data_IF_525911356088
#
_entry.id   IF_525911356088
#
_cell.length_a   1.000
_cell.length_b   1.000
_cell.length_c   1.000
_cell.angle_alpha   90.00
_cell.angle_beta   90.00
_cell.angle_gamma   90.00
#
_symmetry.space_group_name_H-M   'P 1'
#
loop_
_entity.id
_entity.type
_entity.pdbx_description
1 polymer ?
#
# COMPACT_ATOMS: atom_id res chain seq x y z
N UNK A 1 52.57 17.02 -20.14
CA UNK A 1 52.51 15.60 -20.80
C UNK A 1 50.70 16.10 -20.82
N UNK A 2 50.69 15.72 -22.50
CA UNK A 2 49.49 15.79 -22.61
C UNK A 2 49.10 14.28 -23.14
N UNK A 3 47.83 14.12 -22.13
CA UNK A 3 47.21 12.36 -22.83
C UNK A 3 45.95 12.57 -23.36
N UNK A 4 46.19 12.11 -24.91
CA UNK A 4 45.17 11.53 -25.91
C UNK A 4 44.41 10.37 -25.41
N UNK A 5 42.90 10.21 -25.56
CA UNK A 5 42.47 9.47 -25.64
C UNK A 5 42.32 8.56 -26.77
N UNK A 6 42.23 7.26 -26.82
CA UNK A 6 42.06 6.33 -27.94
C UNK A 6 40.43 5.90 -28.25
N UNK A 7 39.90 6.06 -29.20
CA UNK A 7 39.09 6.23 -30.12
C UNK A 7 38.35 4.30 -30.02
N UNK A 8 37.14 4.30 -29.15
CA UNK A 8 36.48 3.08 -29.46
C UNK A 8 35.41 2.65 -30.50
N UNK A 9 36.16 1.85 -30.84
CA UNK A 9 35.30 1.47 -32.05
C UNK A 9 33.48 0.39 -31.77
N UNK A 10 32.66 1.12 -32.79
CA UNK A 10 31.25 0.03 -32.60
C UNK A 10 31.11 -0.85 -32.55
N UNK A 11 30.77 -2.33 -31.56
CA UNK A 11 30.79 -3.40 -31.68
C UNK A 11 29.31 -3.76 -32.47
N UNK A 12 29.09 -3.72 -33.82
CA UNK A 12 28.01 -4.25 -34.05
C UNK A 12 27.61 -5.85 -33.97
N UNK A 13 26.99 -6.13 -33.32
CA UNK A 13 26.20 -7.49 -33.36
C UNK A 13 24.83 -8.08 -33.53
N UNK A 14 24.54 -8.79 -34.65
CA UNK A 14 23.56 -8.97 -35.87
C UNK A 14 22.36 -9.34 -35.09
N UNK A 15 20.65 -9.03 -35.52
CA UNK A 15 19.93 -9.84 -35.30
C UNK A 15 19.34 -11.38 -35.23
N UNK A 16 18.96 -11.93 -34.07
CA UNK A 16 19.01 -13.38 -34.31
C UNK A 16 17.05 -13.64 -34.30
N UNK A 17 16.95 -14.02 -35.70
CA UNK A 17 15.46 -14.24 -36.14
C UNK A 17 15.04 -15.91 -35.97
N UNK A 18 14.28 -16.22 -35.87
CA UNK A 18 13.04 -17.19 -35.63
C UNK A 18 13.30 -18.70 -35.15
N UNK A 19 12.75 -19.85 -34.67
CA UNK A 19 11.17 -19.73 -35.87
C UNK A 19 10.13 -19.54 -35.00
N UNK A 20 9.18 -19.55 -35.91
CA UNK A 20 7.43 -19.25 -35.51
C UNK A 20 7.03 -21.38 -35.38
N UNK A 21 6.60 -21.47 -33.88
CA UNK A 21 5.75 -22.45 -34.26
C UNK A 21 4.15 -22.19 -34.32
N UNK A 22 3.55 -22.92 -35.28
CA UNK A 22 2.18 -22.77 -35.50
C UNK A 22 1.81 -24.00 -34.56
N UNK A 23 0.85 -23.97 -34.22
CA UNK A 23 0.36 -24.97 -33.93
C UNK A 23 -1.40 -24.57 -32.99
N UNK A 24 -2.37 -25.05 -34.10
CA UNK A 24 -3.77 -25.69 -33.42
C UNK A 24 -4.70 -24.16 -32.85
N UNK A 25 -5.70 -23.93 -33.29
CA UNK A 25 -6.71 -23.26 -33.42
C UNK A 25 -8.17 -24.78 -32.23
N UNK A 26 -8.19 -24.49 -31.16
CA UNK A 26 -9.38 -24.89 -30.51
C UNK A 26 -10.19 -23.51 -30.18
N UNK A 27 -11.08 -23.32 -30.97
CA UNK A 27 -12.51 -22.68 -30.31
C UNK A 27 -13.42 -23.31 -29.44
N UNK A 28 -13.72 -23.35 -28.59
CA UNK A 28 -14.85 -23.60 -28.07
C UNK A 28 -15.08 -22.30 -27.13
N UNK A 29 -16.32 -21.66 -27.65
CA UNK A 29 -16.82 -20.69 -26.74
C UNK A 29 -17.11 -20.66 -25.08
N UNK A 30 -16.93 -19.98 -24.44
CA UNK A 30 -17.70 -19.20 -23.79
C UNK A 30 -17.10 -18.20 -22.66
N UNK A 31 -17.49 -16.62 -23.21
CA UNK A 31 -17.43 -15.88 -22.66
C UNK A 31 -17.95 -15.70 -21.34
N UNK A 32 -16.92 -16.51 -20.31
CA UNK A 32 -17.18 -16.13 -18.97
C UNK A 32 -16.68 -14.73 -18.56
N UNK A 33 -17.18 -13.84 -18.44
CA UNK A 33 -16.91 -12.63 -17.77
C UNK A 33 -16.87 -12.97 -16.38
N UNK A 34 -15.30 -13.55 -16.42
CA UNK A 34 -14.86 -13.79 -14.67
C UNK A 34 -14.17 -12.11 -14.73
N UNK A 35 -15.52 -11.86 -14.21
CA UNK A 35 -15.26 -10.58 -12.67
C UNK A 35 -14.22 -11.86 -12.48
N UNK A 36 -12.72 -11.47 -12.08
CA UNK A 36 -11.72 -12.24 -10.96
C UNK A 36 -12.15 -10.89 -9.70
N UNK A 37 -12.92 -11.68 -9.18
CA UNK A 37 -12.70 -11.43 -7.35
C UNK A 37 -11.20 -12.01 -7.35
N UNK A 38 -10.37 -11.19 -7.48
CA UNK A 38 -9.27 -11.30 -6.79
C UNK A 38 -9.83 -11.58 -4.74
N UNK A 39 -9.97 -12.80 -4.29
CA UNK A 39 -10.23 -13.23 -3.11
C UNK A 39 -9.16 -12.59 -2.28
N UNK A 40 -9.50 -11.71 -1.60
CA UNK A 40 -8.87 -10.93 -0.86
C UNK A 40 -8.38 -12.25 0.50
N UNK A 41 -6.73 -12.78 0.04
CA UNK A 41 -5.91 -13.83 1.23
C UNK A 41 -6.07 -13.28 2.44
N UNK A 42 -7.37 -13.66 3.07
CA UNK A 42 -6.87 -13.67 4.86
C UNK A 42 -8.24 -12.95 5.19
N UNK A 43 -9.51 -14.04 5.64
CA UNK A 43 -10.40 -13.47 6.55
C UNK A 43 -10.15 -13.70 7.69
N UNK A 44 -9.52 -12.20 8.46
CA UNK A 44 -9.12 -12.19 9.63
C UNK A 44 -9.81 -13.08 11.04
N UNK A 45 -8.94 -14.16 11.24
CA UNK A 45 -10.10 -15.09 12.55
C UNK A 45 -10.55 -14.82 13.63
N UNK A 46 -10.08 -13.17 13.58
CA UNK A 46 -10.89 -12.39 15.11
C UNK A 46 -12.35 -11.77 14.34
N UNK A 47 -11.86 -11.15 13.39
CA UNK A 47 -12.99 -10.20 12.39
C UNK A 47 -13.66 -10.54 11.49
N UNK A 48 -13.78 -11.73 10.81
CA UNK A 48 -14.50 -11.97 9.39
C UNK A 48 -13.52 -11.55 8.72
N UNK A 49 -14.90 -10.92 7.66
CA UNK A 49 -14.47 -10.49 6.39
C UNK A 49 -14.11 -8.97 6.91
N UNK A 50 -12.99 -8.09 6.11
CA UNK A 50 -12.61 -6.87 6.18
C UNK A 50 -13.90 -6.03 5.85
N UNK A 51 -14.08 -5.02 6.75
CA UNK A 51 -15.14 -4.10 6.64
C UNK A 51 -14.50 -2.68 5.69
N UNK A 52 -13.48 -2.97 5.48
CA UNK A 52 -12.49 -1.97 4.47
C UNK A 52 -12.01 -2.25 3.24
N UNK A 53 -12.91 -3.37 2.38
CA UNK A 53 -11.87 -4.44 1.49
C UNK A 53 -10.84 -3.42 0.85
N UNK A 54 -11.46 -2.29 0.31
CA UNK A 54 -10.18 -1.55 -0.77
C UNK A 54 -9.06 -0.64 -0.03
N UNK A 55 -9.06 -0.26 1.27
CA UNK A 55 -7.67 0.20 1.61
C UNK A 55 -6.86 -1.21 2.29
N UNK A 56 -7.57 -2.59 2.71
CA UNK A 56 -6.69 -4.02 2.66
C UNK A 56 -5.69 -4.22 1.64
N UNK A 57 -6.85 -4.20 0.38
CA UNK A 57 -5.98 -4.58 -1.03
C UNK A 57 -4.71 -3.43 -1.43
N UNK A 58 -4.89 -2.36 -0.78
CA UNK A 58 -3.65 -1.41 -1.17
C UNK A 58 -2.82 -1.51 -0.10
N UNK A 59 -3.41 -2.16 1.13
CA UNK A 59 -2.34 -1.93 2.20
C UNK A 59 -1.10 -3.32 1.96
N UNK A 60 -1.99 -4.57 1.35
CA UNK A 60 -1.25 -5.11 1.00
C UNK A 60 -0.47 -5.75 -0.65
N UNK A 61 -0.46 -4.38 -0.94
CA UNK A 61 0.33 -4.58 -2.05
C UNK A 61 1.36 -3.22 -2.09
N UNK A 62 1.50 -3.01 -0.58
CA UNK A 62 2.73 -2.44 0.00
C UNK A 62 4.20 -3.17 -0.07
N UNK A 63 5.17 -2.28 -0.53
CA UNK A 63 6.22 -2.80 -0.06
C UNK A 63 6.96 -3.60 1.33
N UNK A 64 6.83 -4.49 1.38
CA UNK A 64 7.24 -5.00 2.96
C UNK A 64 8.26 -4.33 3.57
N UNK A 65 9.21 -3.69 3.12
CA UNK A 65 10.06 -2.69 3.42
C UNK A 65 9.76 -1.52 4.68
N UNK A 66 8.63 -1.07 3.49
CA UNK A 66 8.00 -0.59 4.27
C UNK A 66 7.14 -0.58 5.74
N UNK A 67 6.23 -1.80 5.99
CA UNK A 67 5.97 -2.07 6.43
C UNK A 67 6.73 -2.77 7.51
N UNK A 68 7.80 -3.42 7.47
CA UNK A 68 8.78 -3.85 8.40
C UNK A 68 9.18 -2.20 9.19
N UNK A 69 9.41 -1.51 8.28
CA UNK A 69 10.00 -0.18 8.77
C UNK A 69 9.19 0.71 9.92
N UNK A 70 7.44 0.70 9.82
CA UNK A 70 6.90 1.03 10.47
C UNK A 70 6.64 -0.07 11.57
N UNK A 71 7.04 -1.28 11.47
CA UNK A 71 6.75 -2.07 12.56
C UNK A 71 7.58 -1.94 14.02
N UNK A 72 8.98 -1.56 13.19
CA UNK A 72 9.90 -1.31 14.25
C UNK A 72 10.16 -0.16 15.02
N UNK A 73 9.67 0.80 13.86
CA UNK A 73 9.69 2.27 14.68
C UNK A 73 8.55 2.20 15.80
N UNK A 74 7.18 0.88 15.83
CA UNK A 74 6.06 0.84 16.54
C UNK A 74 7.19 0.15 17.89
N UNK A 75 7.54 -0.54 17.42
CA UNK A 75 8.78 -1.38 18.52
C UNK A 75 9.50 -0.52 19.53
N UNK A 76 10.11 0.46 18.63
CA UNK A 76 11.07 1.42 19.53
C UNK A 76 9.94 2.07 19.91
N UNK A 77 8.91 2.40 19.86
CA UNK A 77 7.99 3.21 21.09
C UNK A 77 7.32 2.71 22.32
N UNK A 78 7.73 0.92 22.20
CA UNK A 78 7.34 0.49 23.17
C UNK A 78 8.84 0.31 24.17
N UNK A 79 9.90 0.55 23.20
CA UNK A 79 11.00 -0.16 23.85
C UNK A 79 11.58 1.64 24.89
N UNK A 80 11.65 1.19 26.13
CA UNK A 80 12.31 2.74 26.89
C UNK A 80 13.43 3.45 26.54
N UNK A 81 14.40 2.28 26.12
CA UNK A 81 16.06 2.81 25.67
C UNK A 81 16.13 3.39 24.73
N UNK A 82 15.00 3.69 23.43
CA UNK A 82 14.81 4.23 22.61
C UNK A 82 14.37 5.50 22.46
N UNK A 83 14.63 5.90 21.50
CA UNK A 83 14.20 7.47 20.92
C UNK A 83 12.67 7.89 20.61
N UNK A 84 11.69 8.25 21.44
CA UNK A 84 10.76 8.31 21.00
C UNK A 84 9.97 8.82 20.21
N UNK A 85 10.77 10.29 19.91
CA UNK A 85 10.95 11.15 19.17
C UNK A 85 11.05 10.89 17.35
N UNK A 86 12.32 9.87 17.81
CA UNK A 86 12.55 9.58 16.23
C UNK A 86 11.87 8.38 15.58
N UNK A 87 11.15 7.47 16.88
CA UNK A 87 10.15 6.77 16.11
C UNK A 87 8.82 7.06 15.46
N UNK A 88 8.22 8.33 16.53
CA UNK A 88 7.13 8.60 16.24
C UNK A 88 7.44 9.83 14.83
N UNK A 89 8.57 10.34 14.40
CA UNK A 89 8.76 10.81 12.83
C UNK A 89 9.04 9.83 12.13
N UNK A 90 9.51 8.54 12.09
CA UNK A 90 9.93 7.61 11.35
C UNK A 90 8.09 6.97 10.79
N UNK A 91 7.32 6.61 12.07
CA UNK A 91 5.78 6.19 11.88
C UNK A 91 5.33 7.40 10.90
N UNK A 92 5.49 8.69 11.27
CA UNK A 92 4.71 9.92 10.35
C UNK A 92 5.57 10.00 9.49
N UNK A 93 6.31 9.61 8.73
CA UNK A 93 7.18 9.65 7.56
C UNK A 93 6.29 8.36 6.48
N UNK A 94 6.07 7.33 7.36
CA UNK A 94 5.48 6.14 6.61
C UNK A 94 4.18 6.22 6.28
N UNK A 95 3.90 7.00 7.17
CA UNK A 95 2.29 7.09 7.19
C UNK A 95 1.40 7.90 5.93
N UNK A 96 2.61 9.32 6.14
CA UNK A 96 2.27 10.62 4.87
C UNK A 96 3.10 9.95 3.53
N UNK A 97 3.89 9.20 3.30
CA UNK A 97 4.02 8.48 2.36
C UNK A 97 2.73 7.78 1.59
N UNK A 98 2.15 6.92 2.34
CA UNK A 98 1.03 5.90 1.73
C UNK A 98 -0.05 7.21 1.70
N UNK A 99 -0.34 7.80 2.26
CA UNK A 99 -1.78 8.90 2.21
C UNK A 99 -1.49 9.77 0.46
N UNK A 100 -0.16 9.91 0.83
CA UNK A 100 0.41 10.61 -0.61
C UNK A 100 0.33 9.70 -1.71
N UNK A 101 0.59 8.29 -1.65
CA UNK A 101 0.65 7.55 -2.92
C UNK A 101 -1.55 7.25 -3.19
N UNK A 102 -2.05 7.08 -2.08
CA UNK A 102 -3.17 7.00 -1.67
C UNK A 102 -4.04 8.02 -2.85
N UNK A 103 -3.64 9.21 -2.55
CA UNK A 103 -3.86 10.57 -3.76
C UNK A 103 -3.55 10.37 -4.80
N UNK A 104 -1.96 10.33 -5.17
CA UNK A 104 -1.54 10.10 -6.45
C UNK A 104 -2.26 9.17 -7.44
N UNK A 105 -2.25 7.89 -6.86
CA UNK A 105 -3.14 6.81 -7.45
C UNK A 105 -4.93 7.02 -7.68
N UNK A 106 -5.37 8.20 -6.80
CA UNK A 106 -6.76 8.80 -7.13
C UNK A 106 -6.80 9.65 -8.53
N UNK A 107 -5.65 10.66 -8.45
CA UNK A 107 -5.29 11.62 -9.27
C UNK A 107 -5.12 11.16 -10.41
N UNK A 108 -4.23 10.19 -10.49
CA UNK A 108 -4.10 9.53 -12.08
C UNK A 108 -4.64 8.76 -12.68
N UNK A 109 -6.36 8.30 -12.35
CA UNK A 109 -6.93 7.74 -13.11
C UNK A 109 -7.11 6.20 -12.83
N UNK A 110 -6.07 5.72 -11.73
CA UNK A 110 -6.02 4.37 -12.10
C UNK A 110 -7.03 3.46 -11.19
N UNK A 111 -8.60 4.48 -10.77
CA UNK A 111 -9.30 4.17 -10.01
C UNK A 111 -10.73 4.16 -10.58
N UNK A 112 -11.33 3.37 -11.35
CA UNK A 112 -12.71 3.60 -11.70
C UNK A 112 -13.53 4.54 -10.63
N UNK A 113 -14.72 5.13 -10.90
CA UNK A 113 -15.59 5.53 -10.72
C UNK A 113 -16.15 5.08 -9.22
N UNK A 114 -16.34 4.34 -9.22
CA UNK A 114 -17.05 2.88 -8.18
C UNK A 114 -16.07 2.51 -6.96
N UNK A 115 -14.42 2.79 -7.55
CA UNK A 115 -13.57 2.12 -6.43
C UNK A 115 -13.29 3.28 -5.83
N UNK A 116 -13.41 4.78 -6.47
CA UNK A 116 -13.24 6.07 -5.59
C UNK A 116 -14.39 6.07 -4.84
N UNK A 117 -15.37 5.99 -4.57
CA UNK A 117 -17.00 6.25 -3.99
C UNK A 117 -16.90 5.24 -3.22
N UNK A 118 -16.26 3.82 -3.49
CA UNK A 118 -16.68 2.60 -2.30
C UNK A 118 -15.08 3.38 -1.27
N UNK A 119 -14.02 3.42 -1.64
CA UNK A 119 -12.59 3.99 -0.98
C UNK A 119 -13.02 5.23 -0.33
N UNK A 120 -13.81 6.46 -0.65
CA UNK A 120 -14.12 7.20 -0.15
C UNK A 120 -15.14 7.38 1.41
N UNK A 121 -15.88 6.02 1.06
CA UNK A 121 -17.10 5.86 2.19
C UNK A 121 -16.30 4.98 3.03
N UNK A 122 -15.14 4.39 2.59
CA UNK A 122 -14.57 3.56 3.76
C UNK A 122 -13.63 4.09 4.44
N UNK A 123 -12.73 5.33 3.77
CA UNK A 123 -11.97 6.47 4.26
C UNK A 123 -12.95 6.78 5.22
N UNK A 124 -14.22 7.72 5.05
CA UNK A 124 -15.14 8.35 5.84
C UNK A 124 -15.71 7.29 7.11
N UNK A 125 -15.68 6.14 7.14
CA UNK A 125 -15.96 5.50 7.94
C UNK A 125 -15.01 5.38 8.85
N UNK A 126 -13.93 5.35 8.57
CA UNK A 126 -12.52 5.27 9.18
C UNK A 126 -12.45 6.38 10.39
N UNK A 127 -12.20 7.49 9.54
CA UNK A 127 -11.79 8.63 10.14
C UNK A 127 -13.02 9.49 11.11
N UNK A 128 -14.23 8.86 11.10
CA UNK A 128 -15.55 9.11 12.33
C UNK A 128 -15.15 7.84 13.13
N UNK A 129 -14.92 6.99 13.08
CA UNK A 129 -14.26 5.90 14.36
C UNK A 129 -13.33 6.55 14.83
N UNK A 130 -12.16 7.05 14.44
CA UNK A 130 -11.21 7.42 15.12
C UNK A 130 -11.47 8.80 15.71
N UNK A 131 -12.28 9.73 15.53
CA UNK A 131 -13.02 10.75 15.55
C UNK A 131 -13.94 10.93 17.37
N UNK A 132 -14.67 9.55 17.11
CA UNK A 132 -15.44 8.85 18.08
C UNK A 132 -14.39 8.14 19.21
N UNK A 133 -13.71 7.47 18.93
CA UNK A 133 -12.47 7.20 19.69
C UNK A 133 -11.34 8.11 20.92
N UNK A 134 -11.26 9.08 19.79
CA UNK A 134 -10.17 10.20 20.73
C UNK A 134 -11.29 11.07 21.25
N UNK A 135 -12.88 11.49 21.14
CA UNK A 135 -13.59 12.21 21.80
C UNK A 135 -13.87 11.40 23.17
N UNK A 136 -13.93 9.72 23.37
CA UNK A 136 -14.17 8.86 24.22
C UNK A 136 -13.07 9.01 25.29
N UNK A 137 -11.75 9.09 24.79
CA UNK A 137 -10.34 8.96 25.66
C UNK A 137 -10.55 10.10 26.11
N UNK A 138 -10.64 11.45 25.83
CA UNK A 138 -10.56 12.79 26.00
C UNK A 138 -11.39 12.74 27.35
N UNK A 139 -12.85 11.92 27.14
CA UNK A 139 -13.73 11.61 28.00
C UNK A 139 -13.17 11.61 29.30
N UNK A 140 -12.25 10.62 29.48
CA UNK A 140 -11.67 9.56 30.05
C UNK A 140 -10.67 10.18 30.73
N UNK A 141 -9.66 10.75 29.95
CA UNK A 141 -8.70 11.51 30.79
C UNK A 141 -9.12 12.56 31.56
N UNK A 142 -10.33 12.99 31.29
CA UNK A 142 -10.80 14.67 32.48
C UNK A 142 -11.89 13.79 33.12
N UNK A 143 -12.07 12.39 33.30
CA UNK A 143 -12.90 11.95 34.21
C UNK A 143 -11.38 11.72 35.58
N UNK A 144 -10.18 10.81 34.97
CA UNK A 144 -9.12 10.20 35.67
C UNK A 144 -8.69 12.03 36.68
N UNK A 145 -8.50 12.95 35.62
CA UNK A 145 -8.04 13.95 36.26
C UNK A 145 -8.28 14.89 37.19
N UNK A 146 -10.09 14.28 37.30
CA UNK A 146 -11.23 15.06 38.46
C UNK A 146 -11.28 13.99 39.57
N UNK A 147 -10.53 13.07 39.46
CA UNK A 147 -10.44 12.54 40.59
C UNK A 147 -9.54 12.18 41.49
N UNK A 148 -8.02 13.05 41.08
CA UNK A 148 -7.08 13.41 41.63
C UNK A 148 -7.50 14.58 42.62
#
# INVERSE_FOLDING_TARGET
MAYAPSPVQPIARLPYSMPESTSSMSKTSTLHSVCEKEELKGTCPVHGTSQTPHLEKMLQARPRAELQQLTSALNDLADEDRCAKCAVQTITSVLMGYVQDVRWAKKNGKWSKEDKKALKMEIKGLAKGVKADIKSRKVEMKSEMKSH
#
